data_IF_402162515921
#
_entry.id   IF_402162515921
#
_cell.length_a   1.000
_cell.length_b   1.000
_cell.length_c   1.000
_cell.angle_alpha   90.00
_cell.angle_beta   90.00
_cell.angle_gamma   90.00
#
_symmetry.space_group_name_H-M   'P 1'
#
loop_
_entity.id
_entity.type
_entity.pdbx_description
1 polymer ?
#
# COMPACT_ATOMS: atom_id res chain seq x y z
N UNK A 1 44.51 5.50 -41.14
CA UNK A 1 43.47 4.58 -40.78
C UNK A 1 43.30 4.10 -39.72
N UNK A 2 42.90 4.96 -38.49
CA UNK A 2 42.83 4.76 -37.07
C UNK A 2 41.12 4.06 -36.85
N UNK A 3 41.30 3.44 -36.29
CA UNK A 3 39.80 2.63 -35.59
C UNK A 3 39.42 3.32 -34.75
N UNK A 4 38.51 4.27 -33.88
CA UNK A 4 38.37 4.40 -32.79
C UNK A 4 37.00 2.99 -32.27
N UNK A 5 37.99 2.66 -31.08
CA UNK A 5 37.22 1.92 -29.79
C UNK A 5 36.38 2.78 -29.35
N UNK A 6 34.97 2.58 -29.98
CA UNK A 6 33.60 3.22 -28.68
C UNK A 6 33.45 1.96 -27.70
N UNK A 7 34.10 2.59 -26.74
CA UNK A 7 33.82 2.01 -25.52
C UNK A 7 32.29 2.45 -25.06
N UNK A 8 31.74 1.31 -24.71
CA UNK A 8 29.94 1.48 -24.64
C UNK A 8 29.63 2.49 -23.21
N UNK A 9 28.41 3.20 -23.52
CA UNK A 9 28.42 4.80 -22.37
C UNK A 9 27.60 4.03 -21.47
N UNK A 10 28.22 3.92 -20.16
CA UNK A 10 27.66 3.60 -18.60
C UNK A 10 26.45 3.77 -18.89
N UNK A 11 25.53 3.28 -18.93
CA UNK A 11 24.15 3.41 -18.71
C UNK A 11 23.92 3.82 -17.54
N UNK A 12 23.28 5.26 -17.44
CA UNK A 12 22.85 5.98 -16.11
C UNK A 12 22.43 5.03 -15.25
N UNK A 13 22.60 4.72 -13.98
CA UNK A 13 21.91 4.09 -13.29
C UNK A 13 21.49 5.51 -12.17
N UNK A 14 20.19 5.52 -12.11
CA UNK A 14 19.16 6.12 -11.66
C UNK A 14 19.80 6.48 -10.27
N UNK A 15 20.00 7.13 -9.68
CA UNK A 15 20.53 7.51 -8.48
C UNK A 15 19.38 6.81 -7.20
N UNK A 16 20.03 6.06 -6.24
CA UNK A 16 18.90 4.73 -5.67
C UNK A 16 17.90 5.95 -4.45
N UNK A 17 17.97 6.85 -4.46
CA UNK A 17 17.01 7.85 -3.63
C UNK A 17 15.74 8.18 -4.62
N UNK A 18 16.19 8.48 -6.08
CA UNK A 18 15.50 8.87 -6.79
C UNK A 18 14.57 7.42 -6.95
N UNK A 19 14.45 5.90 -7.12
CA UNK A 19 13.84 5.11 -7.22
C UNK A 19 13.12 4.70 -6.35
N UNK A 20 13.53 5.43 -4.92
CA UNK A 20 12.75 5.16 -3.81
C UNK A 20 11.50 5.62 -3.57
N UNK A 21 11.78 7.45 -3.85
CA UNK A 21 10.78 8.44 -3.82
C UNK A 21 9.71 8.11 -5.05
N UNK A 22 10.29 7.75 -6.36
CA UNK A 22 9.00 7.23 -6.69
C UNK A 22 8.38 6.16 -6.31
N UNK A 23 8.87 5.10 -5.97
CA UNK A 23 8.23 3.68 -4.87
C UNK A 23 7.17 4.28 -4.54
N UNK A 24 8.11 4.81 -3.34
CA UNK A 24 6.85 5.09 -2.06
C UNK A 24 5.62 6.33 -2.56
N UNK A 25 6.03 7.46 -3.91
CA UNK A 25 4.78 7.99 -4.13
C UNK A 25 3.61 6.84 -5.23
N UNK A 26 4.17 6.09 -5.77
CA UNK A 26 3.15 5.25 -6.36
C UNK A 26 2.67 3.87 -5.28
N UNK A 27 2.87 3.59 -3.94
CA UNK A 27 2.83 3.43 -3.07
C UNK A 27 1.24 4.12 -2.11
N UNK A 28 1.95 5.31 -1.69
CA UNK A 28 0.87 6.51 -1.26
C UNK A 28 0.03 6.90 -2.49
N UNK A 29 0.15 7.15 -3.32
CA UNK A 29 -0.77 7.33 -4.82
C UNK A 29 -2.03 5.90 -4.62
N UNK A 30 -1.44 4.50 -4.81
CA UNK A 30 -2.23 3.91 -5.00
C UNK A 30 -3.08 3.53 -3.53
N UNK A 31 -2.73 3.69 -2.32
CA UNK A 31 -3.19 3.91 -0.74
C UNK A 31 -3.89 4.90 -0.62
N UNK A 32 -4.11 5.99 -1.96
CA UNK A 32 -5.28 7.00 -2.05
C UNK A 32 -6.73 6.45 -2.73
N UNK A 33 -6.07 5.75 -3.38
CA UNK A 33 -7.54 5.28 -4.02
C UNK A 33 -8.50 4.14 -3.05
N UNK A 34 -7.76 3.58 -2.49
CA UNK A 34 -8.55 2.54 -1.41
C UNK A 34 -8.82 4.18 -0.14
N UNK A 35 -8.72 4.89 0.29
CA UNK A 35 -9.01 6.08 1.02
C UNK A 35 -10.13 7.12 -0.01
N UNK A 36 -10.25 7.37 -0.75
CA UNK A 36 -11.15 7.96 -1.81
C UNK A 36 -12.14 6.46 -1.70
N UNK A 37 -12.26 5.21 -1.74
CA UNK A 37 -13.52 4.83 -1.97
C UNK A 37 -13.80 4.90 -0.33
N UNK A 38 -13.11 4.60 0.53
CA UNK A 38 -13.55 4.82 1.95
C UNK A 38 -14.81 6.05 2.66
N UNK A 39 -13.88 7.49 1.57
CA UNK A 39 -14.66 8.34 1.84
C UNK A 39 -16.03 8.68 1.19
N UNK A 40 -15.91 7.91 -0.01
CA UNK A 40 -17.14 7.63 -0.96
C UNK A 40 -17.81 6.69 0.34
N UNK A 41 -17.64 5.44 0.75
CA UNK A 41 -18.82 5.02 1.34
C UNK A 41 -18.96 5.46 2.70
N UNK A 42 -18.35 6.26 3.38
CA UNK A 42 -18.62 6.79 4.46
C UNK A 42 -19.54 8.03 4.73
N UNK A 43 -19.44 8.86 3.15
CA UNK A 43 -20.99 9.32 2.86
C UNK A 43 -22.27 9.09 2.67
N UNK A 44 -22.03 8.08 2.14
CA UNK A 44 -23.08 7.05 1.75
C UNK A 44 -23.41 6.25 2.77
N UNK A 45 -22.83 5.78 4.29
CA UNK A 45 -23.05 5.53 4.59
C UNK A 45 -23.01 3.73 4.74
N UNK A 46 -21.99 3.64 3.78
CA UNK A 46 -22.21 2.16 3.57
C UNK A 46 -21.12 1.47 3.75
N UNK A 47 -21.50 0.03 4.34
CA UNK A 47 -20.38 -1.00 4.43
C UNK A 47 -19.69 -1.58 3.32
N UNK A 48 -18.52 -1.85 2.93
CA UNK A 48 -17.51 -2.38 1.83
C UNK A 48 -16.44 -1.59 1.66
N UNK A 49 -16.44 -1.61 -0.14
CA UNK A 49 -15.05 -1.04 0.00
C UNK A 49 -15.40 -1.35 -2.04
N UNK A 50 -14.74 -0.43 -2.54
CA UNK A 50 -15.10 -0.61 -4.44
C UNK A 50 -14.87 -1.62 -4.84
N UNK A 51 -14.91 -2.12 -5.47
CA UNK A 51 -14.50 -3.58 -6.66
C UNK A 51 -14.34 -4.83 -4.74
N UNK A 52 -14.54 -4.72 -4.06
CA UNK A 52 -15.12 -5.62 -2.80
C UNK A 52 -16.18 -6.68 -2.90
N UNK A 53 -16.08 -7.39 -2.49
CA UNK A 53 -17.23 -8.65 -2.50
C UNK A 53 -18.09 -7.56 -2.38
N UNK A 54 -19.92 -8.16 -2.86
CA UNK A 54 -21.69 -7.91 -1.82
C UNK A 54 -21.11 -8.19 -0.48
N UNK A 55 -21.58 -6.80 0.21
CA UNK A 55 -21.64 -6.72 1.85
C UNK A 55 -23.26 -7.19 2.32
N UNK A 56 -23.39 -8.52 2.82
CA UNK A 56 -24.73 -8.52 3.09
C UNK A 56 -25.04 -7.41 4.44
N UNK A 57 -26.58 -7.27 4.62
CA UNK A 57 -27.15 -6.23 5.16
C UNK A 57 -27.25 -6.99 6.71
N UNK A 58 -26.83 -8.11 6.93
CA UNK A 58 -26.54 -8.78 8.26
C UNK A 58 -25.69 -8.35 8.60
N UNK A 59 -24.54 -7.98 7.96
CA UNK A 59 -23.11 -7.40 8.45
C UNK A 59 -23.26 -5.85 9.00
N UNK A 60 -24.23 -4.88 8.76
CA UNK A 60 -24.36 -4.30 9.13
C UNK A 60 -25.07 -3.80 10.36
N UNK A 61 -26.14 -5.08 10.97
CA UNK A 61 -26.28 -4.69 12.28
C UNK A 61 -25.06 -5.33 13.41
N UNK A 62 -24.33 -5.92 12.55
CA UNK A 62 -22.66 -5.77 13.94
C UNK A 62 -22.24 -4.40 13.85
N UNK A 63 -22.36 -3.67 13.53
CA UNK A 63 -22.59 -1.90 13.75
C UNK A 63 -23.45 -1.60 14.80
N UNK A 64 -23.22 -0.72 15.73
CA UNK A 64 -24.74 0.19 16.37
C UNK A 64 -25.31 1.10 15.23
N UNK A 65 -26.47 1.01 15.65
CA UNK A 65 -27.35 2.34 14.78
C UNK A 65 -26.26 3.54 14.39
N UNK A 66 -26.06 4.16 13.13
CA UNK A 66 -24.92 4.65 12.23
C UNK A 66 -23.93 4.96 12.82
N UNK A 67 -23.07 3.65 13.03
CA UNK A 67 -21.85 3.21 13.48
C UNK A 67 -20.82 3.01 12.25
N UNK A 68 -21.55 2.24 10.96
CA UNK A 68 -20.97 2.30 9.83
C UNK A 68 -20.11 3.50 8.69
N UNK A 69 -20.86 4.50 8.96
CA UNK A 69 -20.12 5.82 8.47
C UNK A 69 -18.88 6.13 9.27
N UNK A 70 -19.12 6.52 10.29
CA UNK A 70 -17.63 6.15 11.70
C UNK A 70 -16.27 5.48 11.38
N UNK A 71 -16.84 4.17 11.26
CA UNK A 71 -15.98 3.51 10.81
C UNK A 71 -15.56 3.46 9.75
N UNK A 72 -16.05 3.57 8.42
CA UNK A 72 -15.66 4.13 6.90
C UNK A 72 -14.70 5.49 7.04
N UNK A 73 -15.00 6.29 7.95
CA UNK A 73 -13.84 7.73 8.17
C UNK A 73 -12.55 6.81 9.07
N UNK A 74 -12.66 5.92 10.19
CA UNK A 74 -11.60 5.59 10.62
C UNK A 74 -11.02 5.05 9.47
N UNK A 75 -11.38 4.01 8.81
CA UNK A 75 -10.10 3.47 7.80
C UNK A 75 -10.11 4.17 6.98
N UNK A 76 -10.48 5.38 6.44
CA UNK A 76 -9.91 6.02 5.42
C UNK A 76 -8.52 7.46 6.47
N UNK A 77 -8.48 7.52 7.56
CA UNK A 77 -7.73 7.91 8.30
C UNK A 77 -6.38 7.15 8.55
N UNK A 78 -6.67 5.60 8.62
CA UNK A 78 -6.07 4.80 8.94
C UNK A 78 -5.38 4.65 7.24
N UNK A 79 -5.73 4.62 6.27
CA UNK A 79 -5.28 4.74 4.35
C UNK A 79 -4.51 6.03 4.64
N UNK A 80 -4.85 7.41 5.05
CA UNK A 80 -3.74 8.12 4.58
C UNK A 80 -2.49 8.64 6.05
N UNK A 81 -3.10 7.49 7.10
CA UNK A 81 -1.60 7.66 8.12
C UNK A 81 -0.66 6.47 7.08
N UNK A 82 -1.24 5.75 6.36
CA UNK A 82 -0.33 4.71 5.94
C UNK A 82 0.55 5.16 4.70
N UNK A 83 -0.10 6.25 4.24
CA UNK A 83 0.19 7.09 3.01
C UNK A 83 1.00 7.96 3.14
N UNK A 84 1.06 8.48 4.70
CA UNK A 84 2.24 9.44 5.09
C UNK A 84 3.40 8.61 5.67
N UNK A 85 3.38 7.54 5.77
CA UNK A 85 4.00 6.62 6.42
C UNK A 85 5.58 5.99 5.33
N UNK A 86 4.46 5.44 4.01
CA UNK A 86 5.39 5.56 2.80
C UNK A 86 6.05 7.04 2.65
N UNK A 87 5.41 7.79 2.48
CA UNK A 87 6.44 8.92 2.30
C UNK A 87 7.59 9.19 3.07
N UNK A 88 7.52 8.82 4.37
CA UNK A 88 8.03 9.23 5.41
C UNK A 88 9.37 8.59 5.46
N UNK A 89 9.08 6.85 4.71
CA UNK A 89 10.20 6.21 4.31
C UNK A 89 10.74 6.66 3.52
N UNK A 90 10.58 7.72 2.68
CA UNK A 90 11.46 7.58 1.37
C UNK A 90 12.34 9.18 1.51
N UNK A 91 12.13 10.06 2.89
CA UNK A 91 12.92 11.06 3.58
C UNK A 91 14.53 10.86 3.80
N UNK A 92 14.85 11.48 3.20
CA UNK A 92 16.58 10.97 3.79
C UNK A 92 17.26 10.90 5.39
N UNK A 93 16.06 11.78 6.02
CA UNK A 93 16.15 11.55 7.63
C UNK A 93 15.90 10.74 8.37
N UNK A 94 14.72 9.44 7.18
CA UNK A 94 14.83 8.24 8.10
C UNK A 94 15.85 7.44 8.64
N UNK A 95 16.46 7.89 7.57
CA UNK A 95 17.86 6.50 7.51
C UNK A 95 18.34 6.75 9.13
N UNK A 96 18.15 7.81 9.43
CA UNK A 96 19.07 8.40 11.15
C UNK A 96 18.01 8.00 12.69
N UNK A 97 17.06 7.97 12.08
CA UNK A 97 15.70 7.54 13.15
C UNK A 97 15.43 5.99 13.45
N UNK A 98 15.29 5.59 14.53
CA UNK A 98 14.89 4.05 15.04
C UNK A 98 14.12 3.32 13.87
N UNK A 99 15.27 2.59 13.08
CA UNK A 99 14.64 1.97 12.03
C UNK A 99 13.30 1.43 12.42
N UNK A 100 13.16 0.32 13.65
CA UNK A 100 12.11 -0.31 14.31
C UNK A 100 10.57 0.82 13.67
N UNK A 101 10.84 1.74 13.81
CA UNK A 101 9.08 3.11 14.17
C UNK A 101 8.77 2.82 12.64
N UNK A 102 9.92 2.61 11.89
CA UNK A 102 9.31 2.53 10.08
C UNK A 102 9.15 1.04 9.67
N UNK A 103 9.74 -0.11 10.20
CA UNK A 103 10.21 -1.22 9.53
C UNK A 103 8.79 -2.22 10.10
N UNK A 104 8.65 -2.04 11.80
CA UNK A 104 7.26 -3.06 11.87
C UNK A 104 5.81 -2.16 11.29
N UNK A 105 5.69 -0.80 10.92
CA UNK A 105 3.93 -0.78 10.41
C UNK A 105 3.79 -0.88 9.19
N UNK A 106 5.71 -1.00 8.35
CA UNK A 106 5.57 -1.16 6.81
C UNK A 106 4.98 -2.62 6.90
N UNK A 107 5.89 -2.89 7.80
CA UNK A 107 5.95 -4.82 7.71
C UNK A 107 4.34 -5.00 7.98
N UNK A 108 3.79 -4.56 8.94
CA UNK A 108 2.46 -4.59 9.35
C UNK A 108 1.46 -4.35 8.04
N UNK A 109 1.66 -3.24 7.02
CA UNK A 109 0.66 -3.08 6.17
C UNK A 109 1.34 -3.63 4.79
N UNK A 110 2.11 -4.68 4.44
CA UNK A 110 2.30 -5.26 3.74
C UNK A 110 1.65 -7.01 4.46
N UNK A 111 1.70 -7.39 5.17
CA UNK A 111 1.22 -8.31 5.57
C UNK A 111 -0.77 -8.06 5.55
N UNK A 112 -1.07 -7.49 6.00
CA UNK A 112 -2.55 -7.08 5.71
C UNK A 112 -3.10 -6.92 4.57
N UNK A 113 -2.30 -6.35 4.09
CA UNK A 113 -3.06 -6.36 2.54
C UNK A 113 -2.52 -7.44 1.71
N UNK A 114 -1.59 -7.99 2.26
CA UNK A 114 -0.71 -9.29 0.85
C UNK A 114 -2.17 -10.07 1.76
N UNK A 115 -2.33 -10.71 3.14
CA UNK A 115 -3.83 -11.56 3.40
C UNK A 115 -4.75 -10.72 2.79
N UNK A 116 -5.14 -9.73 2.72
CA UNK A 116 -6.29 -8.90 2.47
C UNK A 116 -6.46 -9.51 0.79
N UNK A 117 -5.18 -10.05 -0.32
CA UNK A 117 -5.27 -10.29 -1.44
C UNK A 117 -5.78 -11.26 -1.20
N UNK A 118 -5.10 -12.36 -0.64
CA UNK A 118 -5.52 -13.90 -0.48
C UNK A 118 -7.06 -14.04 -0.37
N UNK A 119 -6.91 -13.33 0.81
CA UNK A 119 -8.73 -13.51 1.39
C UNK A 119 -9.51 -13.20 -0.17
N UNK A 120 -9.44 -12.09 -0.55
CA UNK A 120 -10.68 -11.83 -1.27
C UNK A 120 -10.21 -12.25 -2.49
N UNK A 121 -9.06 -12.70 -3.17
CA UNK A 121 -8.75 -13.57 -4.68
C UNK A 121 -9.61 -15.35 -4.01
N UNK A 122 -9.63 -15.88 -2.94
CA UNK A 122 -9.58 -17.03 -2.46
C UNK A 122 -11.71 -17.20 -2.69
N UNK A 123 -11.65 -16.11 -1.95
CA UNK A 123 -13.39 -15.71 -1.94
C UNK A 123 -13.62 -15.45 -3.33
N UNK A 124 -13.43 -14.55 -4.25
CA UNK A 124 -13.68 -14.84 -5.52
C UNK A 124 -13.66 -16.12 -6.40
N UNK A 125 -12.49 -16.65 -5.96
CA UNK A 125 -12.86 -17.84 -6.69
C UNK A 125 -13.97 -19.27 -6.10
N UNK A 126 -13.91 -19.31 -5.08
CA UNK A 126 -15.05 -20.19 -4.02
C UNK A 126 -16.22 -19.41 -4.15
N UNK A 127 -16.90 -18.13 -4.31
CA UNK A 127 -17.92 -17.58 -4.10
C UNK A 127 -18.17 -16.98 -5.23
N UNK A 128 -19.44 -16.66 -5.36
CA UNK A 128 -19.74 -15.90 -6.66
C UNK A 128 -20.28 -13.85 -6.05
N UNK A 129 -20.08 -13.93 -4.69
CA UNK A 129 -19.97 -12.62 -4.16
C UNK A 129 -19.11 -11.57 -4.28
N UNK A 130 -17.98 -11.71 -6.09
CA UNK A 130 -17.20 -10.78 -6.09
C UNK A 130 -15.69 -10.75 -4.91
N UNK A 131 -14.91 -10.01 -5.22
CA UNK A 131 -14.28 -9.33 -4.44
C UNK A 131 -12.39 -9.45 -5.62
N UNK A 132 -12.58 -10.15 -6.67
CA UNK A 132 -11.55 -10.48 -7.15
C UNK A 132 -10.95 -8.89 -7.93
N UNK A 133 -11.30 -7.49 -7.81
CA UNK A 133 -11.11 -6.52 -8.10
C UNK A 133 -9.98 -5.76 -7.37
N UNK A 134 -11.08 -6.11 -6.00
CA UNK A 134 -10.15 -5.72 -4.43
C UNK A 134 -9.20 -6.58 -4.33
N UNK A 135 -9.12 -7.64 -4.42
CA UNK A 135 -8.12 -8.82 -4.29
C UNK A 135 -6.84 -8.42 -5.15
N UNK A 136 -6.94 -7.96 -6.52
CA UNK A 136 -6.06 -7.50 -7.19
C UNK A 136 -5.44 -6.48 -6.68
N UNK A 137 -5.90 -5.37 -6.64
CA UNK A 137 -5.98 -3.51 -5.36
C UNK A 137 -4.89 -4.11 -4.55
N UNK A 138 -5.44 -5.49 -3.56
CA UNK A 138 -4.40 -5.58 -2.30
C UNK A 138 -3.16 -6.43 -2.62
N UNK A 139 -3.13 -7.06 -4.13
CA UNK A 139 -1.82 -7.50 -4.17
C UNK A 139 -0.85 -6.79 -4.89
N UNK A 140 -1.20 -5.95 -5.88
CA UNK A 140 -0.38 -4.65 -6.03
C UNK A 140 0.16 -3.95 -4.96
N UNK A 141 -0.66 -3.25 -4.00
CA UNK A 141 -0.63 -2.69 -2.87
C UNK A 141 0.51 -3.81 -1.97
N UNK A 142 0.52 -4.89 -1.68
CA UNK A 142 1.56 -5.41 -1.14
C UNK A 142 2.48 -5.30 -1.29
N UNK A 143 2.45 -5.85 -2.67
CA UNK A 143 3.79 -5.43 -3.84
C UNK A 143 4.45 -4.11 -3.71
N UNK A 144 3.47 -3.07 -3.90
CA UNK A 144 4.12 -2.07 -3.39
C UNK A 144 5.05 -1.15 -2.25
N UNK A 145 4.29 -1.70 -1.17
CA UNK A 145 4.21 -1.43 0.42
C UNK A 145 6.10 -2.11 0.33
N UNK A 146 5.58 -3.35 -0.05
CA UNK A 146 6.47 -4.81 0.07
C UNK A 146 8.24 -4.04 -0.30
N UNK A 147 8.03 -3.39 -1.66
CA UNK A 147 9.71 -2.75 -2.26
C UNK A 147 9.52 -1.80 -1.31
N UNK A 148 8.86 -0.67 -1.23
CA UNK A 148 9.48 0.40 0.05
C UNK A 148 10.21 -0.35 0.95
N UNK A 149 9.55 -1.11 1.92
CA UNK A 149 10.03 -1.99 3.05
C UNK A 149 11.49 -2.52 3.06
N UNK A 150 12.12 -3.13 1.74
CA UNK A 150 12.81 -3.65 1.68
C UNK A 150 13.62 -2.44 0.78
N UNK A 151 13.73 -1.60 0.10
CA UNK A 151 14.50 -0.13 -0.38
C UNK A 151 14.59 0.55 1.22
N UNK A 152 13.73 1.15 2.54
CA UNK A 152 14.11 1.37 3.49
C UNK A 152 15.27 0.26 4.34
N UNK A 153 14.57 -0.87 4.21
CA UNK A 153 15.41 -1.98 4.83
C UNK A 153 17.20 -1.93 4.41
N UNK A 154 17.55 -2.00 3.36
CA UNK A 154 18.08 -1.72 2.51
C UNK A 154 19.38 -0.28 3.33
N UNK A 155 18.96 0.57 2.86
CA UNK A 155 19.58 1.94 3.73
C UNK A 155 19.69 2.10 4.99
N UNK A 156 18.94 1.45 6.10
CA UNK A 156 19.49 1.18 7.47
C UNK A 156 20.05 0.20 7.78
N UNK A 157 20.46 -0.61 7.39
CA UNK A 157 21.01 -1.94 7.37
C UNK A 157 22.87 -0.98 8.09
N UNK A 158 22.75 -1.86 9.05
CA UNK A 158 24.39 -1.35 9.87
C UNK A 158 25.77 -1.94 8.44
N UNK A 159 26.81 -1.16 8.46
CA UNK A 159 27.92 -1.70 7.81
C UNK A 159 28.41 -2.78 8.23
N UNK A 160 28.35 -3.76 7.65
CA UNK A 160 28.69 -5.43 7.83
C UNK A 160 30.30 -5.70 7.97
#
# INVERSE_FOLDING_TARGET
MTARSGSPEPARRVPSSARTVRTAAAAAGWTLLYVASKVCYAVEGRLGVTGGPAVPRSRYQEYGPGEVSPAQWANAGLGMAVAALLLAAALPAAARANRWLLLVPLGAVVLTTAVGAVVMLGRALVTDSGGAVFGGYCAVWAGLVGAVLLDYRRRTAPPG
#
